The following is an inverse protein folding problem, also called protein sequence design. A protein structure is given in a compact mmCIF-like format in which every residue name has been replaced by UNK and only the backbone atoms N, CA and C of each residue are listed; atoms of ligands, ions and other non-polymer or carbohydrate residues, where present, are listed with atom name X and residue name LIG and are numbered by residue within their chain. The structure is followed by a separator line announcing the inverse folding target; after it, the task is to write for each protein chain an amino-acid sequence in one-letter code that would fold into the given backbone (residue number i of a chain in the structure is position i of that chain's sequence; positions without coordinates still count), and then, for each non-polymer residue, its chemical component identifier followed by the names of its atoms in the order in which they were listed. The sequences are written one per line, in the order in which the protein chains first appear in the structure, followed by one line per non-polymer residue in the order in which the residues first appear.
data_IF_682746657752
#
_entry.id   IF_682746657752
#
_cell.length_a   1.000
_cell.length_b   1.000
_cell.length_c   1.000
_cell.angle_alpha   90.00
_cell.angle_beta   90.00
_cell.angle_gamma   90.00
#
_symmetry.space_group_name_H-M   'P 1'
#
loop_
_entity.id
_entity.type
_entity.pdbx_description
1 polymer ?
#
# COMPACT_ATOMS: atom_id res chain seq x y z
N UNK A 1 3.09 -25.22 -29.48
CA UNK A 1 3.76 -23.83 -28.79
C UNK A 1 2.75 -23.45 -27.92
N UNK A 2 2.92 -23.56 -26.54
CA UNK A 2 1.83 -23.04 -25.50
C UNK A 2 1.00 -21.76 -25.79
N UNK A 3 -0.43 -21.38 -25.89
CA UNK A 3 -0.62 -20.44 -25.56
C UNK A 3 -0.26 -19.57 -24.95
N UNK A 4 0.02 -18.17 -24.42
CA UNK A 4 0.06 -17.28 -23.75
C UNK A 4 -1.06 -16.07 -23.83
N UNK A 5 -1.91 -15.95 -22.69
CA UNK A 5 -2.65 -14.44 -22.50
C UNK A 5 -1.93 -13.46 -21.77
N UNK A 6 -1.93 -12.59 -22.66
CA UNK A 6 -1.98 -11.07 -22.01
C UNK A 6 -2.50 -10.81 -21.18
N UNK A 7 -2.66 -10.20 -20.11
CA UNK A 7 -3.74 -9.25 -19.38
C UNK A 7 -3.17 -7.82 -19.74
N UNK A 8 -3.68 -6.96 -20.54
CA UNK A 8 -3.20 -5.67 -20.93
C UNK A 8 -3.92 -4.47 -19.73
N UNK A 9 -3.16 -3.78 -18.86
CA UNK A 9 -3.71 -2.89 -18.19
C UNK A 9 -4.18 -3.21 -16.46
N UNK A 10 -3.35 -4.55 -16.34
CA UNK A 10 -3.37 -5.01 -15.35
C UNK A 10 -2.00 -5.63 -14.41
N UNK A 11 -2.09 -5.00 -13.47
CA UNK A 11 -0.84 -5.69 -12.73
C UNK A 11 -0.85 -6.16 -11.31
N UNK A 12 0.05 -6.95 -11.41
CA UNK A 12 -0.09 -7.84 -10.15
C UNK A 12 1.58 -7.69 -9.44
N UNK A 13 1.09 -6.96 -7.75
CA UNK A 13 2.36 -6.41 -7.35
C UNK A 13 2.77 -7.32 -6.11
N UNK A 14 3.34 -8.15 -5.63
CA UNK A 14 4.01 -8.74 -4.81
C UNK A 14 4.79 -7.66 -4.14
N UNK A 15 4.28 -7.69 -2.33
CA UNK A 15 5.08 -6.93 -1.90
C UNK A 15 5.05 -8.08 -0.55
N UNK A 16 6.12 -7.35 0.37
CA UNK A 16 6.39 -7.63 1.56
C UNK A 16 7.22 -8.73 1.82
N UNK A 17 7.93 -9.40 0.64
CA UNK A 17 9.39 -10.73 1.19
C UNK A 17 10.33 -10.41 0.26
N UNK A 18 11.32 -10.55 0.82
CA UNK A 18 12.62 -10.17 -0.31
C UNK A 18 13.03 -11.10 -1.32
N UNK A 19 12.17 -12.09 -1.55
CA UNK A 19 12.19 -13.13 -2.64
C UNK A 19 10.76 -13.77 -2.66
N UNK A 20 9.89 -13.97 -3.65
CA UNK A 20 8.77 -14.77 -4.17
C UNK A 20 9.31 -15.32 -5.61
N UNK A 21 8.45 -16.26 -5.78
CA UNK A 21 8.69 -17.04 -6.81
C UNK A 21 7.06 -17.00 -7.79
N UNK A 22 6.97 -16.79 -8.94
CA UNK A 22 6.08 -16.39 -9.77
C UNK A 22 5.15 -17.47 -10.10
N UNK A 23 5.46 -18.84 -9.79
CA UNK A 23 4.61 -20.21 -9.32
C UNK A 23 3.43 -20.14 -7.66
N UNK A 24 3.91 -18.87 -6.90
CA UNK A 24 3.22 -18.59 -5.66
C UNK A 24 2.20 -18.27 -5.86
N UNK A 25 1.79 -17.35 -7.15
CA UNK A 25 0.56 -16.64 -7.82
C UNK A 25 -0.24 -18.15 -8.94
N UNK A 26 -1.33 -18.33 -8.40
CA UNK A 26 -2.03 -19.85 -8.81
C UNK A 26 -3.54 -18.90 -9.28
N UNK A 27 -3.92 -19.59 -10.74
CA UNK A 27 -5.32 -19.35 -11.19
C UNK A 27 -5.48 -20.86 -10.38
N UNK A 28 -6.74 -20.79 -9.49
CA UNK A 28 -7.11 -21.67 -8.47
C UNK A 28 -8.55 -22.15 -9.22
N UNK A 29 -9.49 -21.57 -9.48
CA UNK A 29 -11.10 -21.30 -9.94
C UNK A 29 -10.88 -20.71 -11.51
N UNK A 30 -11.92 -20.87 -12.54
CA UNK A 30 -12.31 -20.03 -13.15
C UNK A 30 -13.60 -20.75 -13.41
N UNK A 31 -14.78 -19.25 -13.08
CA UNK A 31 -16.36 -19.49 -13.51
C UNK A 31 -16.81 -18.64 -14.70
N UNK A 32 -17.90 -18.81 -14.93
CA UNK A 32 -18.48 -17.69 -15.26
C UNK A 32 -18.55 -15.89 -14.76
N UNK A 33 -18.36 -15.70 -13.58
CA UNK A 33 -18.07 -14.46 -12.70
C UNK A 33 -16.99 -13.52 -13.03
N UNK A 34 -15.36 -15.36 -12.91
CA UNK A 34 -14.49 -14.35 -13.29
C UNK A 34 -12.91 -14.97 -12.93
N UNK A 35 -12.08 -15.14 -13.41
CA UNK A 35 -10.95 -15.67 -13.29
C UNK A 35 -10.60 -15.35 -11.41
N UNK A 36 -10.12 -16.36 -10.71
CA UNK A 36 -9.88 -16.74 -9.16
C UNK A 36 -8.31 -16.95 -8.91
N UNK A 37 -7.60 -16.14 -8.22
CA UNK A 37 -6.17 -15.99 -8.37
C UNK A 37 -5.64 -16.25 -6.74
N UNK A 38 -4.90 -17.36 -6.31
CA UNK A 38 -4.84 -17.65 -4.79
C UNK A 38 -2.84 -17.36 -4.77
N UNK A 39 -2.39 -16.47 -3.60
CA UNK A 39 -1.30 -16.45 -3.50
C UNK A 39 -0.75 -16.72 -2.22
N UNK A 40 0.21 -17.30 -1.82
CA UNK A 40 0.59 -16.99 -0.45
C UNK A 40 1.87 -15.81 0.12
N UNK A 41 1.61 -15.25 -0.93
CA UNK A 41 2.40 -13.68 -0.63
C UNK A 41 1.43 -12.74 -1.03
N UNK A 42 1.42 -11.63 0.09
CA UNK A 42 1.05 -10.20 -0.07
C UNK A 42 1.17 -9.75 -1.69
N UNK A 43 0.11 -9.59 -2.42
CA UNK A 43 0.03 -9.09 -3.83
C UNK A 43 -1.17 -8.07 -3.74
N UNK A 44 -1.21 -7.16 -4.65
CA UNK A 44 -2.33 -6.30 -5.15
C UNK A 44 -1.90 -6.90 -6.55
N UNK A 45 -3.57 -6.41 -6.84
CA UNK A 45 -3.80 -6.74 -8.32
C UNK A 45 -4.76 -5.08 -8.48
N UNK A 46 -3.74 -4.36 -9.38
CA UNK A 46 -4.39 -3.42 -9.97
C UNK A 46 -4.96 -3.30 -11.31
N UNK A 47 -6.42 -2.83 -11.71
CA UNK A 47 -6.87 -2.48 -12.91
C UNK A 47 -6.58 -1.51 -13.04
N UNK A 48 -5.41 -0.42 -14.22
CA UNK A 48 -4.73 0.59 -14.21
C UNK A 48 -6.51 1.57 -15.20
N UNK A 49 -7.19 0.90 -15.60
CA UNK A 49 -8.53 1.50 -16.52
C UNK A 49 -9.33 2.34 -15.20
N UNK A 50 -9.72 1.25 -14.19
CA UNK A 50 -9.85 1.98 -12.93
C UNK A 50 -9.80 3.56 -12.17
N UNK A 51 -8.19 3.95 -12.68
CA UNK A 51 -7.89 4.68 -12.46
C UNK A 51 -8.02 5.35 -10.81
N UNK A 52 -7.93 4.06 -9.77
CA UNK A 52 -8.44 4.04 -8.68
C UNK A 52 -7.07 4.05 -7.88
N UNK A 53 -6.48 4.91 -6.92
CA UNK A 53 -5.24 4.70 -5.98
C UNK A 53 -5.24 3.41 -4.55
N UNK A 54 -4.83 3.22 -4.37
CA UNK A 54 -4.34 2.14 -3.66
C UNK A 54 -4.42 2.95 -2.23
N UNK A 55 -5.44 2.89 -1.85
CA UNK A 55 -5.37 3.63 -0.24
C UNK A 55 -5.09 2.35 1.11
N UNK A 56 -5.04 2.91 2.68
CA UNK A 56 -5.05 2.17 3.59
C UNK A 56 -6.42 1.29 3.47
N UNK A 57 -7.43 2.40 3.60
CA UNK A 57 -8.37 1.53 3.49
C UNK A 57 -8.83 0.38 2.84
N UNK A 58 -7.97 0.02 1.74
CA UNK A 58 -7.91 -1.26 0.73
C UNK A 58 -7.08 -2.65 1.00
N UNK A 59 -5.98 -1.95 2.43
CA UNK A 59 -5.38 -3.02 3.47
C UNK A 59 -5.73 -4.47 3.35
N UNK A 60 -6.92 -4.67 3.66
CA UNK A 60 -7.96 -6.35 3.95
C UNK A 60 -7.94 -6.79 2.42
N UNK A 61 -7.82 -6.19 1.27
CA UNK A 61 -7.86 -6.31 -0.22
C UNK A 61 -6.88 -6.87 -0.28
N UNK A 62 -5.91 -6.83 -0.35
CA UNK A 62 -4.47 -6.75 -0.58
C UNK A 62 -3.77 -8.21 0.49
N UNK A 63 -3.96 -8.43 1.69
CA UNK A 63 -3.44 -9.73 2.53
C UNK A 63 -4.48 -11.19 2.44
N UNK A 64 -3.81 -12.00 2.87
CA UNK A 64 -4.49 -13.26 2.48
C UNK A 64 -4.86 -13.35 3.99
N UNK A 65 -6.57 -14.19 3.87
CA UNK A 65 -7.66 -14.35 4.82
C UNK A 65 -6.62 -15.27 6.05
N UNK A 66 -5.94 -15.80 5.51
CA UNK A 66 -5.16 -16.86 6.85
C UNK A 66 -4.19 -15.59 7.92
N UNK A 67 -3.80 -14.52 6.85
CA UNK A 67 -3.42 -13.59 8.17
C UNK A 67 -3.97 -13.02 8.83
N UNK A 68 -5.29 -12.70 8.24
CA UNK A 68 -6.78 -12.16 8.45
C UNK A 68 -7.09 -12.38 9.90
N UNK A 69 -7.16 -13.39 9.75
CA UNK A 69 -7.91 -14.55 11.14
C UNK A 69 -6.92 -14.04 12.42
N UNK A 70 -5.27 -13.99 11.98
CA UNK A 70 -4.68 -13.91 12.98
C UNK A 70 -4.33 -12.48 13.53
N UNK A 71 -5.18 -11.44 12.81
CA UNK A 71 -5.38 -10.09 13.32
C UNK A 71 -6.38 -9.60 14.05
N UNK A 72 -7.76 -9.93 13.31
CA UNK A 72 -8.97 -10.30 14.09
C UNK A 72 -9.15 -10.80 15.26
N UNK A 73 -8.25 -11.82 15.59
CA UNK A 73 -8.17 -12.70 16.85
C UNK A 73 -7.72 -11.84 17.82
N UNK A 74 -7.44 -10.40 17.73
CA UNK A 74 -6.81 -9.77 18.59
C UNK A 74 -7.60 -8.64 18.72
N UNK A 75 -8.32 -8.53 18.10
CA UNK A 75 -9.22 -7.26 18.28
C UNK A 75 -11.07 -7.54 18.75
N UNK A 76 -11.12 -7.39 19.64
CA UNK A 76 -12.24 -7.62 20.60
C UNK A 76 -13.72 -7.13 19.40
N UNK A 77 -14.50 -8.28 19.23
CA UNK A 77 -15.57 -7.88 18.83
C UNK A 77 -16.36 -6.13 18.44
N UNK A 78 -16.27 -6.21 16.70
CA UNK A 78 -16.93 -5.66 16.19
C UNK A 78 -18.06 -5.41 16.29
N UNK A 79 -18.96 -5.44 17.50
CA UNK A 79 -20.50 -5.75 17.23
C UNK A 79 -21.32 -3.84 16.76
N UNK A 80 -22.16 -4.34 16.12
CA UNK A 80 -23.10 -3.29 15.28
C UNK A 80 -23.29 -1.73 15.77
N UNK A 81 -22.69 -0.96 15.67
CA UNK A 81 -22.78 0.38 16.85
C UNK A 81 -24.24 0.85 16.45
N UNK A 82 -24.83 0.37 17.73
CA UNK A 82 -26.23 0.71 18.56
C UNK A 82 -26.34 2.07 18.22
N UNK A 83 -27.42 2.91 17.23
CA UNK A 83 -27.36 4.56 16.83
C UNK A 83 -27.66 5.27 17.80
N UNK A 84 -28.38 4.90 19.26
CA UNK A 84 -28.78 5.60 20.02
C UNK A 84 -28.31 6.41 21.37
N UNK A 85 -26.82 6.53 21.04
CA UNK A 85 -25.46 7.38 22.29
C UNK A 85 -24.39 7.73 21.39
N UNK A 86 -24.76 9.12 21.03
CA UNK A 86 -23.84 10.02 20.08
C UNK A 86 -22.40 10.00 20.49
N UNK A 87 -22.62 10.39 21.70
CA UNK A 87 -21.55 10.97 22.27
C UNK A 87 -20.31 9.23 22.54
N UNK A 88 -20.74 8.51 22.74
CA UNK A 88 -20.26 7.38 23.02
C UNK A 88 -19.60 6.48 21.58
N UNK A 89 -20.26 6.66 20.48
CA UNK A 89 -20.17 6.20 19.39
C UNK A 89 -18.77 7.15 18.66
N UNK A 90 -18.83 8.25 18.83
CA UNK A 90 -17.02 9.26 18.26
C UNK A 90 -16.33 8.29 19.19
N UNK A 91 -16.36 8.27 20.31
CA UNK A 91 -14.58 7.82 21.26
C UNK A 91 -14.70 6.66 20.91
N UNK A 92 -15.45 5.33 20.66
CA UNK A 92 -15.36 4.01 20.29
C UNK A 92 -15.15 3.67 18.80
N UNK A 93 -15.21 4.42 17.71
CA UNK A 93 -15.07 4.57 16.47
C UNK A 93 -13.55 5.52 16.51
N UNK A 94 -12.81 5.91 17.17
CA UNK A 94 -11.76 6.78 16.99
C UNK A 94 -11.13 5.70 17.72
N UNK A 95 -11.20 4.97 18.57
CA UNK A 95 -10.57 4.23 19.51
C UNK A 95 -10.45 3.05 18.52
N UNK A 96 -11.44 2.60 17.71
CA UNK A 96 -11.19 1.14 16.89
C UNK A 96 -10.53 1.63 15.59
N UNK A 97 -10.42 3.17 14.97
CA UNK A 97 -10.15 3.09 14.32
C UNK A 97 -8.07 3.62 14.51
N UNK A 98 -7.45 4.10 15.65
CA UNK A 98 -6.25 4.11 16.23
C UNK A 98 -5.76 2.58 16.13
N UNK A 99 -6.60 1.75 16.61
CA UNK A 99 -6.46 0.29 16.72
C UNK A 99 -5.95 -0.05 15.26
N UNK A 100 -7.02 -0.23 14.40
CA UNK A 100 -6.75 -0.71 13.11
C UNK A 100 -5.37 -0.24 12.18
N UNK A 101 -5.75 1.20 12.17
CA UNK A 101 -4.24 1.85 12.20
C UNK A 101 -2.82 1.31 12.42
N UNK A 102 -3.28 1.44 13.42
CA UNK A 102 -1.91 0.82 13.80
C UNK A 102 -1.68 -0.79 13.99
N UNK A 103 -2.18 -1.89 13.85
CA UNK A 103 -1.94 -2.97 13.03
C UNK A 103 -1.72 -3.21 11.78
N UNK A 104 -2.36 -1.81 10.48
CA UNK A 104 -2.03 -2.01 9.71
C UNK A 104 -0.46 -2.01 9.28
N UNK A 105 0.17 -0.96 10.30
CA UNK A 105 1.40 -0.19 10.87
C UNK A 105 2.64 -1.14 11.09
N UNK A 106 2.24 -2.16 12.10
CA UNK A 106 2.60 -3.20 12.49
C UNK A 106 2.93 -4.03 11.68
N UNK A 107 1.57 -4.56 10.92
CA UNK A 107 1.89 -5.59 9.99
C UNK A 107 2.94 -5.64 9.29
N UNK A 108 2.41 -4.18 8.65
CA UNK A 108 3.79 -3.85 7.16
C UNK A 108 5.10 -3.79 7.93
N UNK A 109 5.79 -3.46 9.23
CA UNK A 109 6.67 -2.95 9.75
C UNK A 109 7.85 -4.67 10.22
N UNK A 110 6.70 -5.38 10.87
CA UNK A 110 7.18 -6.88 11.22
C UNK A 110 6.75 -8.24 10.24
N UNK A 111 5.66 -7.99 9.65
CA UNK A 111 5.42 -9.40 8.74
C UNK A 111 6.09 -8.76 7.11
N UNK A 112 5.90 -7.84 7.18
CA UNK A 112 6.78 -7.34 5.61
C UNK A 112 8.10 -7.48 6.01
N UNK A 113 9.12 -8.14 4.81
CA UNK A 113 10.64 -8.52 5.57
C UNK A 113 11.46 -6.53 5.06
N UNK A 114 11.12 -6.32 6.07
CA UNK A 114 11.73 -4.57 5.32
C UNK A 114 12.98 -4.61 6.08
N UNK A 115 13.79 -5.03 5.32
CA UNK A 115 15.43 -5.05 5.51
C UNK A 115 16.17 -4.35 6.32
N UNK A 116 15.57 -3.12 6.26
CA UNK A 116 16.60 -1.93 7.10
C UNK A 116 16.18 -1.29 8.03
N UNK A 117 16.54 -1.40 9.46
CA UNK A 117 16.07 0.16 10.34
C UNK A 117 15.51 1.29 9.68
N UNK A 118 15.62 1.52 8.51
CA UNK A 118 15.72 2.56 8.06
C UNK A 118 14.07 3.02 7.25
N UNK A 119 13.66 1.88 6.86
CA UNK A 119 12.17 1.06 6.41
C UNK A 119 11.63 1.29 7.50
N UNK A 120 11.90 0.78 8.40
CA UNK A 120 10.81 0.68 9.23
C UNK A 120 10.48 2.19 10.39
N UNK A 121 11.79 2.67 10.55
CA UNK A 121 11.59 4.33 11.09
C UNK A 121 10.84 5.14 9.45
N UNK A 122 10.81 4.91 8.56
CA UNK A 122 10.16 5.48 7.44
C UNK A 122 8.48 5.02 7.60
N UNK A 123 7.67 3.98 7.74
CA UNK A 123 6.83 3.67 8.46
C UNK A 123 6.34 4.45 8.85
N UNK A 124 7.30 4.05 10.11
CA UNK A 124 6.78 4.90 11.46
C UNK A 124 6.14 6.88 11.07
N UNK A 125 7.31 7.14 10.28
CA UNK A 125 7.17 8.82 9.96
C UNK A 125 5.73 8.65 8.86
N UNK A 126 5.81 7.79 8.46
CA UNK A 126 4.64 8.45 7.03
C UNK A 126 3.31 7.47 7.89
N UNK A 127 3.35 6.77 8.95
CA UNK A 127 1.76 6.46 9.86
C UNK A 127 1.35 7.62 10.29
N UNK A 128 2.42 8.16 11.40
CA UNK A 128 2.58 9.41 12.35
C UNK A 128 2.25 10.68 11.64
N UNK A 129 2.94 11.20 10.36
CA UNK A 129 2.41 12.14 9.55
C UNK A 129 0.89 12.25 9.41
N UNK A 130 0.20 11.35 8.92
CA UNK A 130 -0.95 10.98 8.46
C UNK A 130 -2.08 10.83 9.68
N UNK A 131 -1.80 11.02 10.96
CA UNK A 131 -2.37 10.73 12.10
C UNK A 131 -2.23 12.08 12.60
N UNK A 132 -1.14 12.59 12.42
CA UNK A 132 -0.99 14.04 12.76
C UNK A 132 -2.07 15.00 11.55
N UNK A 133 -2.19 14.92 10.53
CA UNK A 133 -2.88 15.80 9.76
C UNK A 133 -4.22 15.68 9.82
N UNK A 134 -4.83 14.08 9.84
CA UNK A 134 -5.99 14.41 10.40
C UNK A 134 -6.60 14.74 12.02
N UNK A 135 -5.66 14.72 12.82
CA UNK A 135 -6.15 15.53 14.13
C UNK A 135 -6.13 16.82 14.07
N UNK A 136 -5.82 17.45 12.94
CA UNK A 136 -5.41 18.74 13.28
C UNK A 136 -6.94 19.33 12.15
N UNK A 137 -7.57 18.44 11.52
CA UNK A 137 -9.07 18.50 10.87
C UNK A 137 -10.06 18.45 11.66
N UNK A 138 -9.97 17.86 13.24
CA UNK A 138 -10.95 17.88 14.19
C UNK A 138 -11.41 16.68 14.30
N UNK A 139 -11.48 15.75 15.86
CA UNK A 139 -11.87 14.78 15.78
C UNK A 139 -13.38 14.29 16.08
N UNK A 140 -14.21 14.65 14.19
CA UNK A 140 -14.78 13.62 14.21
C UNK A 140 -15.15 12.65 13.41
N UNK A 141 -16.21 12.29 12.68
CA UNK A 141 -15.99 11.02 11.71
C UNK A 141 -15.43 11.36 10.74
N UNK A 142 -15.14 12.72 10.18
CA UNK A 142 -14.62 13.14 8.95
C UNK A 142 -12.58 12.43 9.41
N UNK A 143 -12.76 12.68 10.53
CA UNK A 143 -11.10 12.01 10.89
C UNK A 143 -10.61 10.49 10.26
N UNK A 144 -11.35 9.87 10.87
CA UNK A 144 -12.08 8.34 10.45
C UNK A 144 -11.91 7.89 9.38
N UNK A 145 -12.46 8.68 8.42
CA UNK A 145 -12.59 8.70 7.10
C UNK A 145 -10.86 8.90 6.30
N UNK A 146 -10.64 10.48 6.60
CA UNK A 146 -9.74 11.03 6.40
C UNK A 146 -7.98 9.95 6.75
N UNK A 147 -7.69 9.18 7.41
CA UNK A 147 -7.03 8.45 7.92
C UNK A 147 -6.60 7.73 7.05
N UNK A 148 -7.74 6.85 6.73
CA UNK A 148 -7.71 5.64 5.47
C UNK A 148 -7.38 5.95 4.13
N UNK A 149 -7.60 7.46 3.67
CA UNK A 149 -7.08 7.83 2.34
C UNK A 149 -6.04 7.63 2.40
N UNK A 150 -4.65 7.97 3.35
CA UNK A 150 -3.13 7.82 2.76
C UNK A 150 -3.20 6.63 1.00
N UNK A 151 -2.44 6.89 0.57
CA UNK A 151 -2.02 5.85 -0.56
C UNK A 151 -1.33 4.59 1.22
N UNK A 152 -1.66 3.01 0.46
CA UNK A 152 -1.60 2.45 0.71
C UNK A 152 0.22 2.18 1.05
N UNK A 153 1.21 2.05 1.47
CA UNK A 153 2.82 2.00 1.06
C UNK A 153 2.50 -0.04 0.97
N UNK A 154 3.49 -0.26 -0.21
CA UNK A 154 3.61 -2.13 -0.12
C UNK A 154 5.09 -2.16 -0.22
N UNK A 155 5.41 -2.79 1.16
CA UNK A 155 7.03 -2.49 1.30
C UNK A 155 7.65 -3.57 0.36
N UNK A 156 8.92 -3.69 0.06
CA UNK A 156 9.60 -4.76 -0.94
C UNK A 156 8.96 -5.14 -1.50
N UNK A 157 8.21 -4.46 -2.57
CA UNK A 157 7.52 -4.48 -3.75
C UNK A 157 8.50 -5.45 -4.82
N UNK A 158 7.79 -5.86 -6.02
CA UNK A 158 8.35 -6.33 -6.95
C UNK A 158 7.92 -5.54 -8.09
N UNK A 159 8.72 -4.63 -8.76
CA UNK A 159 8.32 -3.76 -9.91
C UNK A 159 8.95 -4.88 -11.25
N UNK A 160 8.36 -4.65 -12.36
CA UNK A 160 8.47 -5.07 -13.59
C UNK A 160 8.49 -4.29 -14.17
N UNK A 161 9.88 -3.89 -14.98
CA UNK A 161 10.41 -2.79 -15.48
C UNK A 161 11.09 -2.87 -17.43
N UNK A 162 10.78 -2.32 -18.05
CA UNK A 162 11.46 -2.84 -19.48
C UNK A 162 12.56 -1.72 -19.97
N UNK A 163 13.43 -2.07 -20.29
CA UNK A 163 14.49 -1.42 -20.87
C UNK A 163 14.37 -1.05 -22.44
N UNK A 164 14.55 0.47 -22.73
CA UNK A 164 14.09 0.34 -24.31
C UNK A 164 15.84 0.01 -24.92
N UNK A 165 17.00 -0.16 -23.95
CA UNK A 165 18.15 -1.15 -24.44
C UNK A 165 18.21 -2.36 -25.01
N UNK A 166 17.47 -3.19 -24.17
CA UNK A 166 17.20 -4.35 -23.62
C UNK A 166 15.97 -4.99 -23.90
N UNK A 167 15.62 -5.80 -24.73
CA UNK A 167 13.95 -6.30 -25.00
C UNK A 167 13.43 -7.35 -23.87
N UNK A 168 14.56 -7.48 -22.87
CA UNK A 168 14.02 -7.99 -21.38
C UNK A 168 13.40 -6.97 -20.41
N UNK A 169 12.74 -7.79 -20.00
CA UNK A 169 11.74 -7.19 -18.52
C UNK A 169 12.44 -7.69 -17.78
N UNK A 170 13.13 -6.65 -16.86
CA UNK A 170 13.65 -6.67 -15.27
C UNK A 170 12.89 -6.66 -14.15
N UNK A 171 12.44 -7.79 -12.93
CA UNK A 171 12.20 -7.86 -12.13
C UNK A 171 12.94 -6.53 -10.94
N UNK A 172 12.70 -5.71 -10.27
CA UNK A 172 13.24 -4.74 -9.28
C UNK A 172 12.47 -4.81 -8.16
N UNK A 173 13.16 -4.86 -7.03
CA UNK A 173 12.56 -4.55 -5.97
C UNK A 173 12.98 -3.30 -5.19
N UNK A 174 11.99 -2.82 -4.60
CA UNK A 174 11.91 -1.38 -4.04
C UNK A 174 11.43 -1.65 -2.70
N UNK A 175 12.19 -0.35 -1.82
CA UNK A 175 11.82 -0.51 -0.45
C UNK A 175 10.44 0.05 -0.28
N UNK A 176 9.59 0.64 -1.02
CA UNK A 176 8.12 1.29 -1.45
C UNK A 176 7.62 0.90 -2.31
N UNK A 177 6.64 0.71 -2.68
CA UNK A 177 5.58 1.62 -3.74
C UNK A 177 4.18 2.04 -3.76
N UNK A 178 3.73 2.66 -4.22
CA UNK A 178 2.46 3.46 -3.99
C UNK A 178 1.90 3.52 -5.12
N UNK A 179 0.87 3.13 -5.81
CA UNK A 179 -0.22 3.19 -6.45
C UNK A 179 -1.14 4.35 -6.05
N UNK A 180 -1.20 5.67 -7.35
CA UNK A 180 -1.85 6.72 -6.88
C UNK A 180 -3.52 6.49 -7.84
N UNK A 181 -3.17 5.59 -8.48
CA UNK A 181 -4.46 5.61 -9.62
C UNK A 181 -3.77 5.79 -11.26
N UNK A 182 -2.71 6.82 -11.11
CA UNK A 182 -2.55 7.10 -12.46
C UNK A 182 -1.38 6.12 -12.73
N UNK A 183 -0.04 6.09 -11.49
CA UNK A 183 1.50 5.98 -11.97
C UNK A 183 1.45 5.16 -10.55
N UNK A 184 2.76 4.33 -10.58
CA UNK A 184 3.55 3.96 -9.69
C UNK A 184 4.43 5.02 -9.19
N UNK A 185 4.56 5.19 -7.49
CA UNK A 185 5.82 6.19 -6.98
C UNK A 185 6.62 5.09 -6.37
N UNK A 186 7.83 4.59 -6.80
CA UNK A 186 8.53 3.91 -6.23
C UNK A 186 9.34 4.96 -5.22
N UNK A 187 9.68 4.46 -3.85
CA UNK A 187 10.67 5.16 -3.17
C UNK A 187 11.34 4.25 -2.40
N UNK A 188 12.86 4.38 -2.93
CA UNK A 188 13.79 3.74 -2.46
C UNK A 188 14.61 4.43 -0.96
N UNK A 189 15.19 4.01 -0.34
CA UNK A 189 15.85 4.46 1.22
C UNK A 189 17.36 4.22 0.45
N UNK A 190 18.19 5.10 0.11
CA UNK A 190 19.96 4.95 -0.02
C UNK A 190 20.89 4.99 0.99
N UNK A 191 21.73 4.11 1.04
CA UNK A 191 22.47 4.12 1.81
C UNK A 191 23.76 6.03 0.75
N UNK A 192 24.10 6.21 1.99
CA UNK A 192 24.99 8.33 2.03
C UNK A 192 26.04 7.33 0.02
N UNK A 193 26.19 6.69 0.15
CA UNK A 193 27.44 6.11 -1.63
C UNK A 193 26.56 6.66 -2.58
N UNK A 194 28.22 7.11 -3.25
CA UNK A 194 27.70 7.77 -4.31
C UNK A 194 27.08 7.10 -5.65
N UNK A 195 26.84 8.23 -6.34
CA UNK A 195 25.86 7.74 -7.50
C UNK A 195 26.62 6.65 -8.36
N UNK A 196 26.46 5.80 -8.40
CA UNK A 196 27.15 4.70 -9.07
C UNK A 196 26.01 4.43 -10.89
N UNK A 197 27.00 4.23 -11.80
CA UNK A 197 26.16 4.05 -12.94
C UNK A 197 25.04 3.18 -13.13
N UNK A 198 25.16 1.95 -12.22
CA UNK A 198 23.82 1.15 -12.07
C UNK A 198 22.95 1.69 -11.54
N UNK A 199 23.08 2.96 -10.29
CA UNK A 199 21.55 4.04 -9.99
C UNK A 199 21.18 4.54 -11.64
N UNK A 200 21.80 5.23 -12.04
CA UNK A 200 21.38 6.02 -13.34
C UNK A 200 20.57 4.81 -14.13
N UNK A 201 21.42 3.51 -14.38
CA UNK A 201 20.44 2.56 -15.40
C UNK A 201 19.00 2.13 -15.02
N UNK A 202 19.03 1.80 -13.42
CA UNK A 202 17.92 1.83 -12.49
C UNK A 202 17.04 2.61 -13.13
N UNK A 203 17.21 3.76 -12.09
CA UNK A 203 16.37 4.93 -12.70
C UNK A 203 15.73 5.55 -14.09
N UNK A 204 16.55 5.37 -15.37
CA UNK A 204 15.93 5.01 -16.27
C UNK A 204 14.95 3.67 -16.80
N UNK A 205 14.92 3.05 -16.19
CA UNK A 205 14.54 1.40 -16.13
C UNK A 205 12.75 2.41 -15.55
N UNK A 206 13.07 2.78 -14.53
CA UNK A 206 11.65 3.14 -14.23
C UNK A 206 10.76 4.38 -14.79
N UNK A 207 11.52 5.03 -15.55
CA UNK A 207 11.00 6.37 -15.87
C UNK A 207 10.67 5.59 -17.28
N UNK A 208 10.91 4.60 -17.79
CA UNK A 208 10.67 4.04 -19.10
C UNK A 208 9.41 3.33 -19.00
N UNK A 209 9.26 2.57 -17.74
CA UNK A 209 8.06 1.54 -17.32
C UNK A 209 7.05 2.76 -16.46
N UNK A 210 7.02 4.22 -16.61
CA UNK A 210 6.11 5.10 -15.94
C UNK A 210 6.19 4.80 -14.31
N UNK A 211 7.41 4.44 -13.69
CA UNK A 211 7.35 4.62 -12.21
C UNK A 211 8.21 6.01 -12.29
N UNK A 212 7.30 6.82 -11.56
CA UNK A 212 8.29 7.64 -10.74
C UNK A 212 8.86 7.47 -9.10
N UNK A 213 10.59 7.76 -9.61
CA UNK A 213 11.31 7.11 -8.45
C UNK A 213 11.82 8.02 -7.33
N UNK A 214 11.55 8.10 -6.01
CA UNK A 214 11.63 9.36 -5.35
C UNK A 214 13.05 8.01 -4.53
N UNK A 215 14.18 9.22 -4.26
CA UNK A 215 15.05 8.27 -3.17
C UNK A 215 15.31 9.32 -1.85
N UNK A 216 15.63 8.84 -0.81
CA UNK A 216 15.68 9.29 0.68
C UNK A 216 16.99 8.98 1.27
N UNK A 217 17.84 9.24 1.41
CA UNK A 217 18.90 9.17 2.47
C UNK A 217 18.70 8.32 3.81
N UNK A 218 19.18 7.63 3.98
CA UNK A 218 19.47 7.44 5.72
C UNK A 218 19.58 8.75 6.46
N UNK A 219 20.42 9.50 6.00
CA UNK A 219 20.97 10.97 6.77
C UNK A 219 19.89 11.98 7.00
N UNK A 220 18.95 11.65 5.64
CA UNK A 220 17.48 12.46 6.02
C UNK A 220 16.46 12.04 7.03
N UNK A 221 16.46 10.55 6.84
CA UNK A 221 15.59 10.03 8.17
C UNK A 221 15.68 10.35 8.83
N UNK A 222 17.33 10.44 9.59
CA UNK A 222 17.74 10.84 10.62
C UNK A 222 17.87 12.07 11.21
N UNK A 223 18.25 13.32 10.16
CA UNK A 223 18.36 14.53 10.22
C UNK A 223 17.06 14.50 10.59
N UNK A 224 15.86 14.74 9.60
CA UNK A 224 14.77 15.69 9.36
C UNK A 224 13.64 14.60 10.11
N UNK A 225 13.31 13.72 10.67
CA UNK A 225 12.44 12.74 11.26
C UNK A 225 11.00 12.97 10.07
N UNK A 226 10.17 13.53 10.88
CA UNK A 226 8.58 13.93 10.51
C UNK A 226 8.63 14.72 8.95
N UNK A 227 9.65 15.81 8.95
CA UNK A 227 10.14 16.80 7.85
C UNK A 227 10.35 15.73 6.69
N UNK A 228 10.78 14.76 6.32
CA UNK A 228 11.21 13.74 5.42
C UNK A 228 10.20 13.97 4.51
N UNK A 229 8.54 13.94 4.91
CA UNK A 229 7.41 13.76 3.96
C UNK A 229 7.31 14.87 3.01
N UNK A 230 8.12 16.07 3.66
CA UNK A 230 8.33 17.27 2.71
C UNK A 230 8.77 16.95 1.42
N UNK A 231 10.29 16.19 1.52
CA UNK A 231 10.47 15.50 -0.03
C UNK A 231 9.57 14.61 -0.61
N UNK A 232 8.53 13.92 -0.61
CA UNK A 232 7.58 13.28 -1.24
C UNK A 232 6.71 14.18 -2.16
N UNK A 233 6.98 13.34 -3.27
CA UNK A 233 5.60 13.90 -3.96
C UNK A 233 4.29 14.50 -3.35
N UNK A 234 3.41 15.00 -4.23
CA UNK A 234 1.93 15.67 -3.35
C UNK A 234 0.82 14.64 -2.85
N UNK A 235 1.01 13.67 -4.15
CA UNK A 235 0.30 12.27 -4.29
C UNK A 235 0.47 11.43 -2.88
N UNK A 236 1.33 11.72 -2.48
CA UNK A 236 1.89 10.96 -0.37
C UNK A 236 1.66 11.86 0.43
N UNK A 237 1.31 13.02 0.44
CA UNK A 237 1.48 14.01 1.70
C UNK A 237 0.07 15.24 1.80
N UNK A 238 -0.21 15.16 0.52
CA UNK A 238 -1.66 16.28 0.64
C UNK A 238 -3.18 15.77 0.58
N UNK A 239 -3.73 16.04 2.02
CA UNK A 239 -5.25 15.76 2.26
C UNK A 239 -5.41 16.33 1.06
N UNK A 240 -5.80 17.30 1.06
CA UNK A 240 -6.66 17.99 -0.29
C UNK A 240 -6.44 17.25 -1.82
N UNK A 241 -5.36 16.76 -2.12
CA UNK A 241 -5.06 16.39 -2.93
C UNK A 241 -5.85 14.84 -3.13
N UNK A 242 -6.05 13.56 -1.85
CA UNK A 242 -6.34 12.60 -1.32
C UNK A 242 -7.83 12.87 -1.83
N UNK A 243 -8.63 13.80 -1.32
CA UNK A 243 -9.84 14.10 -0.80
C UNK A 243 -10.62 13.95 -2.29
N UNK A 244 -9.27 14.56 -3.45
CA UNK A 244 -10.27 14.31 -5.29
C UNK A 244 -10.27 12.85 -5.33
N UNK A 245 -9.49 12.42 -4.93
CA UNK A 245 -9.31 10.98 -5.28
C UNK A 245 -10.93 10.62 -5.15
N UNK A 246 -10.85 9.24 -6.06
CA UNK A 246 -12.15 7.95 -6.02
C UNK A 246 -12.17 7.69 -4.66
N UNK A 247 -13.08 7.43 -3.83
CA UNK A 247 -12.71 7.21 -2.07
C UNK A 247 -13.90 5.68 -2.14
N UNK A 248 -13.40 4.59 -1.89
CA UNK A 248 -14.39 3.26 -1.38
C UNK A 248 -14.34 3.46 -0.33
N UNK A 249 -15.30 3.84 0.39
CA UNK A 249 -15.90 3.40 1.89
C UNK A 249 -15.61 1.65 2.34
N UNK A 250 -14.59 1.52 3.14
CA UNK A 250 -14.67 0.59 3.39
C UNK A 250 -15.89 -0.45 4.19
N UNK A 251 -17.03 0.57 4.50
CA UNK A 251 -18.35 0.48 5.10
C UNK A 251 -19.57 0.39 4.24
N UNK A 252 -19.15 0.41 2.86
CA UNK A 252 -20.62 0.33 1.97
C UNK A 252 -20.83 -0.86 1.56
N UNK A 253 -19.68 -2.22 2.01
CA UNK A 253 -20.36 -2.62 1.19
C UNK A 253 -19.58 -4.54 1.81
N UNK A 254 -19.73 -4.26 2.76
CA UNK A 254 -19.90 -5.37 3.43
C UNK A 254 -21.07 -5.69 4.26
N UNK A 255 -22.67 -5.72 3.84
CA UNK A 255 -23.80 -6.76 4.38
C UNK A 255 -24.19 -7.27 2.96
N UNK A 256 -23.93 -7.68 2.52
CA UNK A 256 -23.81 -9.05 1.42
C UNK A 256 -23.72 -10.36 2.33
N UNK A 257 -24.95 -10.49 2.86
CA UNK A 257 -24.59 -11.74 3.94
C UNK A 257 -24.23 -13.15 3.60
N UNK A 258 -23.96 -12.93 2.23
CA UNK A 258 -23.79 -14.62 1.56
C UNK A 258 -22.95 -14.90 0.72
N UNK A 259 -21.76 -14.75 1.76
CA UNK A 259 -20.64 -15.96 2.11
C UNK A 259 -20.95 -17.33 2.57
N UNK A 260 -21.53 -18.08 1.91
CA UNK A 260 -21.44 -19.60 2.15
C UNK A 260 -21.61 -19.96 3.75
#
# INVERSE_FOLDING_TARGET
MPRRLRLVDQLFIPFGRPKWKIKEINIVKVSPDGTYIESNTPFVHIDKKENRPLQIADFWEVIPDQLFESLVSISPHFDRFDRDKSSDISQKALTEFENRYEMIRDYLKNRCETGSIYEKKFLDIYFDYWRECASEEGADIMYVSNCLRPLLPLPQAHLYLEDDLDERTYMQKVDFAFWTGNQIIALEIDSDTKLLPEIVRRDRRYRNSGVEVVHILNSEIEEFMSSVMNLLPKELKSIEFLIQLPYRSPYIQNFDVDRY
#
